data_IF_920021970229
#
_entry.id   IF_920021970229
#
_cell.length_a   1.000
_cell.length_b   1.000
_cell.length_c   1.000
_cell.angle_alpha   90.00
_cell.angle_beta   90.00
_cell.angle_gamma   90.00
#
_symmetry.space_group_name_H-M   'P 1'
#
loop_
_entity.id
_entity.type
_entity.pdbx_description
1 polymer ?
#
# COMPACT_ATOMS: atom_id res chain seq x y z
N UNK A 1 -23.14 -12.64 -0.61
CA UNK A 1 -23.34 -10.96 -1.19
C UNK A 1 -22.90 -10.33 0.14
N UNK A 2 -22.04 -9.36 0.32
CA UNK A 2 -21.67 -8.57 0.97
C UNK A 2 -21.95 -6.86 0.63
N UNK A 3 -23.12 -7.02 0.65
CA UNK A 3 -23.71 -5.36 0.32
C UNK A 3 -23.71 -4.54 1.20
N UNK A 4 -22.96 -3.41 1.09
CA UNK A 4 -22.83 -2.21 2.29
C UNK A 4 -21.39 -2.06 2.95
N UNK A 5 -19.97 -2.50 2.35
CA UNK A 5 -18.90 -1.98 3.58
C UNK A 5 -18.70 -1.03 3.30
N UNK A 6 -19.09 -0.09 4.37
CA UNK A 6 -18.63 1.08 4.35
C UNK A 6 -17.56 2.13 3.77
N UNK A 7 -17.38 2.78 3.18
CA UNK A 7 -16.00 3.71 2.58
C UNK A 7 -15.54 4.53 4.03
N UNK A 8 -14.38 4.84 4.60
CA UNK A 8 -13.97 5.24 5.29
C UNK A 8 -13.07 6.72 4.97
N UNK A 9 -13.05 7.43 4.98
CA UNK A 9 -12.93 9.06 4.72
C UNK A 9 -11.49 9.27 6.10
N UNK A 10 -11.38 10.46 5.67
CA UNK A 10 -10.24 10.81 7.12
C UNK A 10 -10.50 10.69 8.56
N UNK A 11 -11.76 11.41 8.78
CA UNK A 11 -12.59 11.15 9.96
C UNK A 11 -12.82 10.52 10.95
N UNK A 12 -13.50 8.77 10.01
CA UNK A 12 -13.72 7.91 10.09
C UNK A 12 -12.63 6.70 10.81
N UNK A 13 -11.35 6.74 10.29
CA UNK A 13 -10.75 6.61 10.14
C UNK A 13 -9.88 7.04 11.63
N UNK A 14 -9.86 8.30 11.88
CA UNK A 14 -9.31 8.53 13.02
C UNK A 14 -10.23 8.25 14.47
N UNK A 15 -11.56 8.39 14.17
CA UNK A 15 -12.61 7.95 15.07
C UNK A 15 -12.11 6.88 15.62
N UNK A 16 -12.08 5.72 14.57
CA UNK A 16 -12.00 4.43 14.59
C UNK A 16 -10.67 4.13 15.35
N UNK A 17 -9.76 4.37 14.55
CA UNK A 17 -8.40 4.43 15.81
C UNK A 17 -8.43 5.01 17.05
N UNK A 18 -9.08 5.60 17.46
CA UNK A 18 -9.43 6.14 18.21
C UNK A 18 -10.19 5.40 19.21
N UNK A 19 -11.16 4.75 19.07
CA UNK A 19 -12.06 3.65 19.46
C UNK A 19 -11.00 2.65 19.84
N UNK A 20 -10.34 2.00 18.75
CA UNK A 20 -9.43 0.89 18.71
C UNK A 20 -8.20 0.61 20.24
N UNK A 21 -7.81 2.40 20.17
CA UNK A 21 -6.54 2.60 21.27
C UNK A 21 -7.32 2.63 22.55
N UNK A 22 -9.09 2.57 22.57
CA UNK A 22 -9.44 2.65 23.92
C UNK A 22 -9.53 1.19 24.59
N UNK A 23 -10.49 0.50 23.69
CA UNK A 23 -10.43 -1.00 23.47
C UNK A 23 -9.04 -1.32 24.44
N UNK A 24 -7.83 -1.69 23.37
CA UNK A 24 -6.73 -1.49 23.72
C UNK A 24 -6.13 -1.34 25.19
N UNK A 25 -6.34 0.19 25.39
CA UNK A 25 -5.98 0.80 27.18
C UNK A 25 -6.91 -0.08 27.60
N UNK A 26 -8.16 -0.32 28.02
CA UNK A 26 -8.78 -1.01 28.66
C UNK A 26 -8.50 -2.48 29.06
N UNK A 27 -8.07 -2.84 28.16
CA UNK A 27 -7.39 -4.58 28.08
C UNK A 27 -5.86 -4.60 28.00
N UNK A 28 -5.55 -3.57 28.92
CA UNK A 28 -3.85 -2.99 29.10
C UNK A 28 -3.18 -3.34 27.93
N UNK A 29 -3.38 -3.48 26.80
CA UNK A 29 -2.55 -3.66 25.61
C UNK A 29 -1.99 -2.47 25.30
N UNK A 30 -0.93 -2.13 24.74
CA UNK A 30 -0.35 -1.21 24.00
C UNK A 30 0.44 -1.61 22.72
N UNK A 31 0.32 -1.01 21.53
CA UNK A 31 0.57 -1.67 20.24
C UNK A 31 0.84 -0.20 19.29
N UNK A 32 1.90 -0.64 18.44
CA UNK A 32 2.32 0.29 17.06
C UNK A 32 1.79 -0.43 16.04
N UNK A 33 1.24 -0.09 15.49
CA UNK A 33 1.08 -0.19 14.08
C UNK A 33 1.34 0.70 12.73
N UNK A 34 1.75 -0.21 11.90
CA UNK A 34 2.35 0.69 10.83
C UNK A 34 1.00 0.45 9.77
N UNK A 35 0.97 2.02 9.52
CA UNK A 35 -0.20 2.24 8.70
C UNK A 35 -0.11 2.24 7.34
N UNK A 36 -0.10 2.00 5.91
CA UNK A 36 0.40 1.73 4.73
C UNK A 36 -1.56 2.00 4.09
N UNK A 37 -1.09 2.11 2.56
CA UNK A 37 -2.67 1.69 1.42
C UNK A 37 -3.13 2.79 1.59
N UNK A 38 -4.39 3.19 1.36
CA UNK A 38 -5.28 3.79 1.39
C UNK A 38 -5.41 4.84 2.36
N UNK A 39 -5.18 3.95 3.91
CA UNK A 39 -5.88 5.02 4.71
C UNK A 39 -4.76 5.77 5.36
N UNK A 40 -3.19 5.31 5.17
CA UNK A 40 -2.29 6.29 5.58
C UNK A 40 -2.38 7.67 4.41
N UNK A 41 -2.59 7.18 3.09
CA UNK A 41 -2.77 8.54 2.24
C UNK A 41 -4.35 9.27 2.74
N UNK A 42 -5.40 8.30 3.01
CA UNK A 42 -6.18 9.66 3.68
C UNK A 42 -5.78 10.26 5.38
N UNK A 43 -4.75 10.06 5.88
CA UNK A 43 -4.38 10.83 7.16
C UNK A 43 -3.18 11.41 7.07
N UNK A 44 -2.40 11.33 6.06
CA UNK A 44 -1.72 12.03 5.84
C UNK A 44 -1.29 12.93 4.17
N UNK A 45 -1.93 12.84 3.55
CA UNK A 45 -1.13 12.97 2.37
C UNK A 45 -2.62 13.52 1.24
N UNK A 46 -3.82 12.80 1.89
CA UNK A 46 -5.20 13.64 0.93
C UNK A 46 -6.41 13.57 1.86
N UNK A 47 -6.70 14.11 2.62
CA UNK A 47 -8.16 14.15 3.41
C UNK A 47 -9.43 13.57 2.56
N UNK A 48 -9.57 13.74 1.15
CA UNK A 48 -10.79 13.35 0.29
C UNK A 48 -10.51 12.15 0.15
N UNK A 49 -9.47 11.01 0.77
CA UNK A 49 -9.35 9.66 -0.44
C UNK A 49 -10.28 9.20 1.03
N UNK A 50 -10.97 7.59 0.05
CA UNK A 50 -11.91 7.28 0.62
C UNK A 50 -11.02 5.88 0.95
N UNK A 51 -11.22 5.25 1.56
CA UNK A 51 -10.45 3.48 1.46
C UNK A 51 -11.51 2.87 2.24
N UNK A 52 -11.86 1.45 1.81
CA UNK A 52 -12.85 0.20 2.32
C UNK A 52 -12.16 -0.21 3.80
N UNK A 53 -10.83 -0.34 3.89
CA UNK A 53 -10.12 -0.71 4.99
C UNK A 53 -8.68 0.01 5.31
N UNK A 54 -8.14 -0.85 6.46
CA UNK A 54 -6.83 0.30 6.99
C UNK A 54 -5.66 -0.52 6.84
N UNK A 55 -5.24 -0.91 6.17
CA UNK A 55 -4.25 -1.96 6.05
C UNK A 55 -3.16 -1.92 6.90
N UNK A 56 -2.36 -2.45 7.92
CA UNK A 56 -1.51 -2.21 8.62
C UNK A 56 -0.87 -3.17 9.17
N UNK A 57 0.08 -2.99 9.24
CA UNK A 57 1.62 -4.13 9.94
C UNK A 57 1.81 -4.09 11.04
N UNK A 58 1.38 -4.91 12.19
CA UNK A 58 2.00 -5.11 13.41
C UNK A 58 2.85 -6.12 13.94
N UNK A 59 3.97 -5.44 14.85
CA UNK A 59 5.40 -6.06 15.40
C UNK A 59 4.69 -7.27 15.64
N UNK A 60 3.85 -7.27 17.31
CA UNK A 60 3.70 -8.39 17.87
C UNK A 60 2.29 -8.06 18.14
N UNK A 61 1.35 -8.82 18.91
CA UNK A 61 0.01 -8.93 19.62
C UNK A 61 -0.94 -9.15 18.28
N UNK A 62 -0.95 -9.52 17.05
CA UNK A 62 -1.76 -9.63 15.97
C UNK A 62 -3.11 -9.99 16.30
N UNK A 63 -3.19 -10.66 17.77
CA UNK A 63 -4.36 -11.53 18.30
C UNK A 63 -4.84 -10.30 19.41
N UNK A 64 -4.21 -9.74 20.09
CA UNK A 64 -5.17 -8.60 20.66
C UNK A 64 -5.79 -6.62 19.28
N UNK A 65 -5.01 -7.15 18.60
CA UNK A 65 -5.70 -6.42 17.54
C UNK A 65 -6.77 -6.68 16.93
N UNK A 66 -6.68 -7.74 16.72
CA UNK A 66 -7.77 -8.48 15.51
C UNK A 66 -8.94 -8.59 16.90
N UNK A 67 -8.58 -8.93 18.24
CA UNK A 67 -9.58 -9.01 19.39
C UNK A 67 -10.19 -7.60 19.67
N UNK A 68 -9.61 -6.58 19.51
CA UNK A 68 -10.32 -5.30 20.28
C UNK A 68 -10.53 -4.45 18.14
N UNK A 69 -10.19 -4.96 17.07
CA UNK A 69 -10.60 -4.75 16.25
C UNK A 69 -12.83 -5.06 15.61
N UNK A 70 -12.74 -6.61 16.08
CA UNK A 70 -14.04 -7.39 16.47
C UNK A 70 -14.84 -6.28 17.08
N UNK A 71 -13.96 -5.91 18.52
CA UNK A 71 -15.22 -5.36 19.34
C UNK A 71 -15.55 -3.95 18.99
N UNK A 72 -14.59 -3.25 18.12
CA UNK A 72 -14.91 -1.99 17.63
C UNK A 72 -15.91 -2.21 16.75
N UNK A 73 -15.64 -2.99 15.89
CA UNK A 73 -16.90 -3.23 14.80
C UNK A 73 -18.04 -3.57 15.48
N UNK A 74 -18.11 -4.44 16.66
CA UNK A 74 -19.84 -4.77 16.96
C UNK A 74 -20.83 -3.67 17.37
N UNK A 75 -20.08 -2.53 17.70
CA UNK A 75 -20.57 -1.39 18.27
C UNK A 75 -20.30 0.01 17.15
N UNK A 76 -20.28 -0.35 15.79
CA UNK A 76 -20.10 0.65 14.89
C UNK A 76 -20.86 0.14 13.56
N UNK A 77 -22.42 0.45 13.40
CA UNK A 77 -23.06 -0.08 11.96
C UNK A 77 -22.41 0.23 11.12
N UNK A 78 -22.32 -1.01 10.14
CA UNK A 78 -21.95 -1.03 8.42
C UNK A 78 -20.04 -0.80 9.01
N UNK A 79 -19.91 -1.17 9.63
CA UNK A 79 -18.51 -1.63 9.63
C UNK A 79 -18.20 -2.92 9.17
N UNK A 80 -17.47 -3.06 8.29
CA UNK A 80 -17.10 -4.68 8.35
C UNK A 80 -16.13 -5.10 9.16
N UNK A 81 -16.21 -6.27 9.49
CA UNK A 81 -15.21 -6.98 10.15
C UNK A 81 -14.31 -7.30 9.51
N UNK A 82 -13.36 -7.11 8.83
CA UNK A 82 -12.26 -6.97 8.37
C UNK A 82 -11.76 -4.86 7.87
N UNK A 83 -12.20 -4.31 8.98
CA UNK A 83 -11.59 -3.20 8.28
C UNK A 83 -10.54 -2.44 8.77
N UNK A 84 -9.82 -3.43 9.89
CA UNK A 84 -8.30 -3.84 9.79
C UNK A 84 -7.68 -4.81 9.12
N UNK A 85 -6.98 -4.40 8.16
CA UNK A 85 -6.26 -5.62 7.40
C UNK A 85 -4.58 -5.36 7.44
N UNK A 86 -5.01 -7.26 8.49
CA UNK A 86 -3.24 -7.37 8.35
C UNK A 86 -2.63 -8.19 7.03
N UNK A 87 -3.77 -8.58 6.39
CA UNK A 87 -3.14 -9.39 5.28
C UNK A 87 -2.56 -8.85 3.92
N UNK A 88 -3.00 -7.57 3.81
CA UNK A 88 -2.63 -6.84 2.20
C UNK A 88 -1.42 -7.14 1.78
N UNK A 89 -0.34 -8.25 1.97
CA UNK A 89 0.15 -8.77 1.44
C UNK A 89 0.38 -10.17 0.75
N UNK A 90 -0.72 -10.81 0.77
CA UNK A 90 -1.26 -11.80 0.32
C UNK A 90 -0.71 -12.57 -1.06
N UNK A 91 -1.32 -11.30 -2.02
CA UNK A 91 -0.75 -11.62 -3.44
C UNK A 91 0.71 -11.50 -4.00
N UNK A 92 0.69 -10.33 -3.33
CA UNK A 92 1.88 -9.48 -4.51
C UNK A 92 3.14 -9.77 -3.93
N UNK A 93 3.56 -10.28 -3.00
CA UNK A 93 4.95 -10.66 -1.82
C UNK A 93 4.96 -11.71 -1.77
N UNK A 94 5.97 -12.47 -2.77
CA UNK A 94 6.50 -13.83 -1.89
C UNK A 94 7.49 -13.68 -0.93
N UNK A 95 7.01 -14.07 0.43
CA UNK A 95 7.36 -14.10 1.18
C UNK A 95 6.57 -12.93 2.42
N UNK A 96 5.62 -12.25 2.00
CA UNK A 96 4.86 -11.29 3.03
C UNK A 96 5.58 -10.32 3.07
N UNK A 97 4.98 -9.11 3.42
CA UNK A 97 5.62 -7.62 3.94
C UNK A 97 5.59 -7.75 5.48
N UNK A 98 6.54 -7.83 5.92
CA UNK A 98 6.18 -8.53 7.75
C UNK A 98 6.98 -6.80 8.20
N UNK A 99 6.56 -7.08 9.59
CA UNK A 99 7.43 -6.25 10.46
C UNK A 99 8.64 -5.73 10.27
N UNK A 100 9.54 -7.32 10.31
CA UNK A 100 10.99 -7.43 9.90
C UNK A 100 11.30 -6.45 8.48
N UNK A 101 10.50 -6.54 7.58
CA UNK A 101 10.70 -5.73 6.66
C UNK A 101 10.66 -4.22 6.59
N UNK A 102 9.53 -4.13 7.07
CA UNK A 102 9.75 -2.06 7.86
C UNK A 102 10.84 -1.74 8.44
N UNK A 103 11.16 -2.77 9.85
CA UNK A 103 12.31 -2.60 11.04
C UNK A 103 13.61 -2.60 10.35
N UNK A 104 14.31 -3.57 9.17
CA UNK A 104 15.28 -3.32 8.71
C UNK A 104 15.29 -2.51 7.66
N UNK A 105 14.16 -1.60 7.20
CA UNK A 105 14.40 -0.68 5.96
C UNK A 105 14.25 0.84 6.97
N UNK A 106 15.68 0.99 7.70
CA UNK A 106 15.95 1.78 8.45
C UNK A 106 15.61 3.52 7.52
N UNK A 107 15.32 3.57 6.73
CA UNK A 107 15.02 4.75 5.44
C UNK A 107 13.88 5.17 5.32
N UNK A 108 12.89 4.82 6.03
CA UNK A 108 11.75 5.47 5.66
C UNK A 108 11.73 6.35 7.54
N UNK A 109 10.50 7.15 7.20
CA UNK A 109 10.65 8.16 8.12
C UNK A 109 9.61 8.67 9.03
N UNK A 110 8.78 7.88 9.70
CA UNK A 110 7.13 7.50 9.36
C UNK A 110 6.35 8.55 10.48
N UNK A 111 5.75 9.40 10.13
CA UNK A 111 4.48 10.45 11.18
C UNK A 111 3.86 9.52 11.79
N UNK A 112 4.58 9.57 13.37
CA UNK A 112 4.37 8.59 14.82
C UNK A 112 2.70 9.82 15.04
N UNK A 113 1.57 9.22 15.43
CA UNK A 113 0.55 9.63 15.97
C UNK A 113 -0.09 8.67 17.07
N UNK A 114 -0.14 9.20 18.18
CA UNK A 114 -0.83 8.45 19.84
C UNK A 114 -2.26 8.35 19.44
N UNK A 115 -3.29 7.48 19.90
CA UNK A 115 -4.34 7.07 20.03
C UNK A 115 -4.61 6.60 21.48
N UNK A 116 -4.62 7.38 22.77
CA UNK A 116 -4.89 7.47 23.86
C UNK A 116 -3.78 6.56 24.24
N UNK A 117 -3.40 5.58 25.19
CA UNK A 117 -2.81 5.14 25.83
C UNK A 117 -2.58 3.54 24.95
N UNK A 118 -3.11 2.87 24.23
CA UNK A 118 -3.30 1.59 24.06
C UNK A 118 -2.68 1.44 22.41
N UNK A 119 -2.65 2.45 21.74
CA UNK A 119 -2.22 2.78 20.35
C UNK A 119 -1.30 3.64 20.30
N UNK A 120 -0.19 3.55 19.10
CA UNK A 120 0.48 4.36 18.44
C UNK A 120 0.62 3.53 17.17
N UNK A 121 0.49 5.03 15.98
CA UNK A 121 0.03 4.57 14.62
C UNK A 121 1.29 5.26 14.14
N UNK A 122 2.11 4.62 13.41
CA UNK A 122 3.08 5.11 12.26
C UNK A 122 2.40 5.03 10.93
N UNK A 123 2.44 6.69 10.47
CA UNK A 123 2.05 6.67 9.12
C UNK A 123 3.45 6.77 7.84
N UNK A 124 3.40 5.40 7.43
CA UNK A 124 4.55 5.73 5.89
C UNK A 124 4.91 6.76 5.66
N UNK A 125 6.00 7.21 4.99
CA UNK A 125 6.22 8.63 3.84
C UNK A 125 5.62 8.04 2.71
N UNK A 126 5.14 9.12 2.25
CA UNK A 126 4.80 9.19 0.90
C UNK A 126 5.92 8.66 0.14
N UNK A 127 7.25 9.01 -0.12
CA UNK A 127 7.99 7.95 -0.86
C UNK A 127 8.08 6.18 -0.46
N UNK A 128 7.53 5.64 1.28
CA UNK A 128 7.41 4.34 0.85
C UNK A 128 6.31 4.22 0.48
N UNK A 129 4.75 4.62 0.42
CA UNK A 129 3.90 4.55 -0.39
C UNK A 129 3.53 4.43 -1.93
N UNK A 130 4.42 5.08 -2.22
CA UNK A 130 4.96 5.25 -3.63
C UNK A 130 5.95 3.81 -4.29
N UNK A 131 6.82 3.65 -3.11
CA UNK A 131 7.04 2.47 -3.93
C UNK A 131 6.37 1.21 -3.37
N UNK A 132 5.30 1.03 -2.46
CA UNK A 132 4.38 -0.23 -2.13
C UNK A 132 3.13 -0.06 -3.54
N UNK A 133 2.56 0.96 -3.81
CA UNK A 133 1.54 1.51 -4.99
C UNK A 133 2.18 1.08 -6.12
N UNK A 134 3.48 1.48 -6.21
CA UNK A 134 4.46 0.97 -7.54
C UNK A 134 4.79 -0.69 -7.41
N UNK A 135 5.20 -1.06 -6.15
CA UNK A 135 4.89 -2.78 -6.70
C UNK A 135 3.88 -3.00 -6.85
N UNK A 136 2.97 -2.51 -6.39
CA UNK A 136 1.79 -3.65 -6.36
C UNK A 136 1.22 -3.05 -7.75
N UNK A 137 1.52 -2.51 -8.57
CA UNK A 137 1.16 -1.86 -9.85
C UNK A 137 -0.04 -2.31 -10.66
N UNK A 138 -1.57 -2.24 -10.08
CA UNK A 138 -2.73 -2.16 -10.04
C UNK A 138 -3.10 -0.91 -10.62
N UNK A 139 -4.64 -1.49 -11.92
CA UNK A 139 -4.99 0.01 -12.24
C UNK A 139 -5.55 0.96 -11.26
N UNK A 140 -6.10 0.19 -10.20
CA UNK A 140 -6.45 1.50 -9.27
C UNK A 140 -5.47 2.06 -8.41
N UNK A 141 -4.20 2.34 -8.23
CA UNK A 141 -3.07 2.58 -7.74
C UNK A 141 -2.30 3.82 -8.32
N UNK A 142 -3.25 3.80 -10.11
CA UNK A 142 -2.52 4.96 -11.05
C UNK A 142 -2.39 6.03 -10.45
N UNK A 143 -3.75 6.70 -10.28
CA UNK A 143 -3.98 8.18 -9.43
C UNK A 143 -3.34 8.16 -8.32
N UNK A 144 -2.76 7.39 -7.42
CA UNK A 144 -2.18 7.45 -5.67
C UNK A 144 -0.86 7.76 -6.28
N UNK A 145 -0.21 7.24 -7.19
CA UNK A 145 0.83 6.90 -7.62
C UNK A 145 1.60 8.17 -8.18
N UNK A 146 0.81 9.19 -9.60
CA UNK A 146 0.51 10.58 -10.36
C UNK A 146 0.87 11.33 -9.09
N UNK A 147 0.08 11.38 -7.94
CA UNK A 147 -0.04 12.34 -6.65
C UNK A 147 1.18 12.16 -6.07
N UNK A 148 1.64 10.93 -5.59
CA UNK A 148 2.60 10.97 -4.94
C UNK A 148 4.47 11.15 -5.62
N UNK A 149 4.00 10.84 -7.00
CA UNK A 149 5.30 11.22 -7.50
C UNK A 149 5.30 12.83 -7.50
N UNK A 150 4.36 13.47 -7.89
CA UNK A 150 4.44 15.06 -7.49
C UNK A 150 4.87 15.48 -6.26
N UNK A 151 4.20 14.85 -5.24
CA UNK A 151 4.31 15.40 -3.94
C UNK A 151 6.32 14.83 -3.36
N UNK A 152 6.58 13.80 -3.74
CA UNK A 152 7.57 13.33 -3.66
C UNK A 152 9.26 14.43 -4.81
N UNK A 153 8.66 14.95 -5.40
CA UNK A 153 9.27 15.71 -6.38
C UNK A 153 9.91 14.47 -7.52
N UNK A 154 9.67 13.46 -7.55
CA UNK A 154 10.16 12.13 -8.43
C UNK A 154 9.23 12.19 -9.50
N UNK A 155 9.98 12.64 -10.92
CA UNK A 155 9.76 13.13 -12.27
C UNK A 155 9.59 11.97 -13.18
N UNK A 156 10.68 11.04 -12.81
CA UNK A 156 11.43 9.93 -14.06
C UNK A 156 11.32 8.46 -13.45
N UNK A 157 11.01 7.98 -14.40
CA UNK A 157 10.65 6.61 -14.40
C UNK A 157 12.23 5.62 -13.66
N UNK A 158 13.07 6.28 -13.85
CA UNK A 158 14.16 5.83 -13.34
C UNK A 158 14.47 6.08 -11.79
N UNK A 159 13.77 7.53 -11.61
CA UNK A 159 14.03 7.87 -9.77
C UNK A 159 12.78 7.32 -9.27
N UNK A 160 11.81 6.56 -9.93
CA UNK A 160 10.75 5.87 -9.20
C UNK A 160 11.61 4.82 -9.03
N UNK A 161 12.13 3.97 -10.48
CA UNK A 161 12.78 2.50 -9.94
C UNK A 161 13.98 2.26 -9.11
N UNK A 162 14.81 3.94 -8.76
CA UNK A 162 15.85 4.27 -7.23
C UNK A 162 15.15 4.44 -6.16
N UNK A 163 13.61 4.71 -6.35
CA UNK A 163 12.53 4.79 -5.11
C UNK A 163 12.24 3.63 -4.68
N UNK A 164 11.59 2.67 -5.56
CA UNK A 164 10.86 1.38 -5.47
C UNK A 164 11.85 0.53 -4.84
N UNK A 165 13.35 0.28 -5.81
CA UNK A 165 14.74 -0.19 -5.07
C UNK A 165 14.88 -0.10 -3.75
N UNK A 166 14.60 1.18 -3.54
CA UNK A 166 15.35 1.76 -1.95
C UNK A 166 14.81 0.64 -0.93
N UNK A 167 13.62 0.97 -0.79
CA UNK A 167 12.32 0.86 0.12
C UNK A 167 11.61 -0.99 0.20
N UNK A 168 11.98 -1.65 -1.57
CA UNK A 168 11.66 -3.11 -1.20
C UNK A 168 12.47 -3.41 -2.18
N UNK A 169 13.82 -3.43 -2.60
CA UNK A 169 14.67 -4.17 -2.96
C UNK A 169 14.55 -4.67 -4.52
N UNK A 170 13.68 -4.32 -5.23
CA UNK A 170 12.80 -4.72 -6.30
C UNK A 170 13.02 -4.14 -7.05
N UNK A 171 13.01 -4.14 -8.72
CA UNK A 171 13.21 -3.17 -9.79
C UNK A 171 11.94 -2.95 -10.43
N UNK A 172 12.04 -1.69 -10.65
CA UNK A 172 10.49 -1.53 -11.25
C UNK A 172 9.71 -2.21 -12.68
N UNK A 173 10.75 -3.55 -12.98
CA UNK A 173 10.47 -4.26 -14.05
C UNK A 173 9.96 -5.74 -13.05
N UNK A 174 9.92 -5.73 -12.03
CA UNK A 174 9.52 -7.03 -10.99
C UNK A 174 8.35 -6.79 -10.04
N UNK A 175 7.82 -5.42 -10.66
CA UNK A 175 6.69 -4.88 -9.97
C UNK A 175 5.02 -5.22 -11.04
N UNK A 176 4.31 -5.66 -10.84
CA UNK A 176 3.44 -6.21 -11.79
C UNK A 176 2.67 -4.84 -12.16
N UNK A 177 3.41 -3.78 -12.91
CA UNK A 177 3.18 -3.04 -13.35
C UNK A 177 3.14 -3.20 -15.07
N UNK A 178 2.41 -2.76 -15.64
CA UNK A 178 1.84 -2.75 -17.33
C UNK A 178 2.86 -1.80 -17.80
N UNK A 179 3.96 -1.98 -18.80
CA UNK A 179 4.85 -1.11 -19.37
C UNK A 179 4.08 0.27 -20.07
N UNK A 180 2.52 0.29 -20.24
CA UNK A 180 1.76 1.32 -20.73
C UNK A 180 1.19 2.06 -19.94
N UNK A 181 0.84 2.24 -18.59
CA UNK A 181 0.81 2.81 -17.74
C UNK A 181 1.89 3.54 -17.17
N UNK A 182 3.39 3.30 -17.60
CA UNK A 182 4.17 4.28 -17.54
C UNK A 182 4.25 5.59 -18.86
N UNK A 183 4.26 5.24 -19.93
CA UNK A 183 3.35 5.70 -21.51
C UNK A 183 2.29 7.15 -20.77
N UNK A 184 1.56 6.80 -20.04
CA UNK A 184 0.73 7.86 -19.58
C UNK A 184 1.20 8.67 -18.33
N UNK A 185 2.11 8.47 -17.68
CA UNK A 185 3.07 8.64 -16.97
C UNK A 185 3.99 10.36 -17.20
N UNK A 186 4.60 9.20 -18.36
CA UNK A 186 5.56 10.21 -19.25
C UNK A 186 5.96 9.56 -20.41
N UNK A 187 5.61 9.96 -21.74
CA UNK A 187 6.24 9.69 -22.63
C UNK A 187 7.90 9.52 -22.87
N UNK A 188 8.60 10.06 -22.16
CA UNK A 188 10.34 9.63 -22.67
C UNK A 188 10.27 8.31 -21.78
N UNK A 189 9.83 7.47 -21.68
CA UNK A 189 10.14 5.97 -20.63
C UNK A 189 10.82 5.15 -21.64
N UNK A 190 10.90 5.06 -22.72
CA UNK A 190 11.36 3.93 -24.11
C UNK A 190 12.82 4.64 -24.09
N UNK A 191 13.20 5.88 -23.99
CA UNK A 191 14.54 6.47 -23.92
C UNK A 191 15.00 6.19 -23.00
N UNK A 192 14.78 6.14 -21.42
CA UNK A 192 14.95 6.21 -20.11
C UNK A 192 15.28 4.56 -20.02
N UNK A 193 14.53 3.74 -20.36
CA UNK A 193 14.26 2.29 -20.48
C UNK A 193 15.79 1.90 -20.73
N UNK A 194 16.42 2.16 -22.10
CA UNK A 194 17.72 1.56 -22.82
C UNK A 194 18.59 2.89 -22.00
N UNK A 195 18.50 2.93 -21.21
CA UNK A 195 19.48 4.64 -20.38
C UNK A 195 20.10 3.46 -18.90
N UNK A 196 18.80 2.94 -18.66
CA UNK A 196 18.79 1.92 -17.20
C UNK A 196 20.58 0.86 -17.17
N UNK A 197 21.30 1.41 -15.67
CA UNK A 197 21.93 0.87 -15.35
C UNK A 197 21.99 -1.04 -15.90
N UNK A 198 22.78 -1.88 -16.18
CA UNK A 198 22.23 -3.04 -16.55
C UNK A 198 21.64 -4.11 -15.17
N UNK A 199 22.54 -3.43 -13.76
CA UNK A 199 21.91 -4.24 -12.89
C UNK A 199 20.35 -3.56 -12.69
N UNK A 200 19.89 -2.73 -12.55
CA UNK A 200 18.36 -1.84 -12.43
C UNK A 200 17.66 -2.37 -14.16
N UNK A 201 17.70 -2.75 -15.30
CA UNK A 201 17.04 -3.62 -15.95
C UNK A 201 16.54 -4.70 -15.89
N UNK A 202 15.73 -5.44 -16.37
CA UNK A 202 14.71 -6.36 -16.36
C UNK A 202 15.83 -7.89 -16.30
N UNK A 203 15.74 -8.91 -15.88
CA UNK A 203 16.66 -9.87 -16.10
C UNK A 203 15.16 -10.60 -17.12
N UNK A 204 15.40 -10.33 -18.67
CA UNK A 204 13.91 -10.61 -19.56
C UNK A 204 12.73 -10.35 -19.00
N UNK A 205 11.80 -10.26 -19.75
CA UNK A 205 10.33 -9.80 -19.13
C UNK A 205 10.00 -10.96 -18.53
N UNK A 206 8.63 -10.44 -17.22
CA UNK A 206 7.91 -11.75 -17.01
C UNK A 206 7.36 -11.79 -18.30
N UNK A 207 6.99 -13.32 -18.35
CA UNK A 207 6.01 -14.19 -18.91
C UNK A 207 4.47 -13.88 -18.66
N UNK A 208 3.31 -13.20 -19.22
CA UNK A 208 1.69 -12.69 -18.93
C UNK A 208 2.23 -11.20 -19.03
N UNK A 209 2.60 -10.57 -19.53
CA UNK A 209 2.64 -9.14 -19.91
C UNK A 209 0.95 -8.62 -20.09
N UNK A 210 0.50 -7.73 -19.67
CA UNK A 210 -0.75 -6.96 -20.65
C UNK A 210 -0.64 -7.29 -22.26
N UNK A 211 0.13 -7.32 -22.97
CA UNK A 211 0.55 -7.91 -24.33
C UNK A 211 -0.15 -9.06 -24.47
N UNK A 212 0.27 -10.12 -23.72
CA UNK A 212 0.19 -11.31 -23.39
C UNK A 212 -1.42 -12.19 -23.13
N UNK A 213 -1.91 -11.03 -22.22
CA UNK A 213 -3.18 -11.03 -21.86
C UNK A 213 -4.36 -10.48 -23.28
N UNK A 214 -4.12 -9.54 -23.72
CA UNK A 214 -4.77 -9.36 -24.86
C UNK A 214 -4.30 -10.38 -25.80
N UNK A 215 -3.27 -10.71 -26.60
CA UNK A 215 -3.25 -12.28 -27.40
C UNK A 215 -3.75 -12.78 -26.94
N UNK A 216 -4.27 -13.86 -25.85
CA UNK A 216 -4.59 -14.60 -25.28
C UNK A 216 -6.17 -14.45 -25.60
N UNK A 217 -6.39 -13.01 -25.43
CA UNK A 217 -8.42 -12.98 -25.64
C UNK A 217 -8.53 -12.49 -26.47
N UNK A 218 -7.68 -12.27 -27.77
CA UNK A 218 -7.58 -11.74 -29.04
C UNK A 218 -7.90 -13.70 -29.84
N UNK A 219 -6.88 -14.35 -29.42
CA UNK A 219 -6.88 -15.88 -29.76
C UNK A 219 -7.78 -16.83 -28.88
N UNK A 220 -8.87 -16.66 -28.20
CA UNK A 220 -9.40 -17.40 -27.87
C UNK A 220 -10.83 -16.86 -28.37
N UNK A 221 -11.18 -15.91 -29.19
CA UNK A 221 -12.38 -15.31 -29.89
C UNK A 221 -12.19 -15.79 -31.35
N UNK A 222 -10.94 -16.12 -32.01
CA UNK A 222 -10.91 -16.83 -33.18
C UNK A 222 -11.03 -18.45 -33.56
N UNK A 223 -11.97 -19.60 -32.41
CA UNK A 223 -12.43 -20.61 -32.12
C UNK A 223 -13.20 -20.78 -32.37
#
# INVERSE_FOLDING_TARGET
>A
MSENQQDLGHEDIQRLLGKLGEVLARKQQRLVLYVVGGANIALAIDDTRITKDIDVVVKAGKQYLQAAAAEVASTEPGLAPDWINTEFTGDTYDGGMTWSWFDNKKQDTPIRREYGKGLEVQLASPEMILALKTLAGRPKDIEDIAKLMRLTGIRTPLDLGKNLYRFTGRRIFDAQIDPMMYLHIDPEFREIFNRLPPDLQPAKPPKNTLRDRIKRFFSKKAR
#
